data_IF_203270710391
#
_entry.id   IF_203270710391
#
_cell.length_a   1.000
_cell.length_b   1.000
_cell.length_c   1.000
_cell.angle_alpha   90.00
_cell.angle_beta   90.00
_cell.angle_gamma   90.00
#
_symmetry.space_group_name_H-M   'P 1'
#
loop_
_entity.id
_entity.type
_entity.pdbx_description
1 polymer ?
#
# COMPACT_ATOMS: atom_id res chain seq x y z
N UNK A 1 1.81 6.21 25.36
CA UNK A 1 2.56 7.05 24.59
C UNK A 1 3.51 5.66 23.41
N UNK A 2 3.96 5.40 23.75
CA UNK A 2 4.92 4.02 23.43
C UNK A 2 4.04 3.61 22.49
N UNK A 3 3.15 3.08 22.60
CA UNK A 3 2.25 2.24 21.22
C UNK A 3 1.57 2.80 20.30
N UNK A 4 1.60 4.41 20.38
CA UNK A 4 1.15 5.75 19.63
C UNK A 4 2.11 5.82 18.79
N UNK A 5 3.41 6.21 19.60
CA UNK A 5 4.66 6.44 18.51
C UNK A 5 4.90 5.19 17.22
N UNK A 6 4.70 3.88 17.68
CA UNK A 6 5.25 2.33 17.32
C UNK A 6 4.47 2.52 16.07
N UNK A 7 2.90 2.76 16.30
CA UNK A 7 1.46 2.98 15.45
C UNK A 7 1.86 4.19 14.15
N UNK A 8 2.51 5.02 14.30
CA UNK A 8 2.98 6.36 13.76
C UNK A 8 3.75 5.61 12.72
N UNK A 9 4.93 5.37 13.54
CA UNK A 9 6.64 5.07 12.72
C UNK A 9 6.11 3.82 11.90
N UNK A 10 4.93 2.69 12.32
CA UNK A 10 4.94 1.48 11.46
C UNK A 10 4.36 2.39 10.34
N UNK A 11 3.02 3.29 10.39
CA UNK A 11 2.33 3.69 9.30
C UNK A 11 3.20 4.48 8.31
N UNK A 12 4.27 4.98 9.01
CA UNK A 12 5.37 5.85 8.09
C UNK A 12 5.65 4.72 7.35
N UNK A 13 6.57 4.02 7.57
CA UNK A 13 7.11 2.68 7.55
C UNK A 13 6.42 1.88 5.73
N UNK A 14 5.50 1.76 6.04
CA UNK A 14 4.22 1.17 5.31
C UNK A 14 4.41 1.77 4.13
N UNK A 15 4.29 3.40 4.37
CA UNK A 15 3.93 4.25 3.33
C UNK A 15 4.80 4.37 2.51
N UNK A 16 5.71 4.98 3.01
CA UNK A 16 7.10 4.73 1.93
C UNK A 16 7.20 3.63 1.58
N UNK A 17 7.16 2.54 2.13
CA UNK A 17 7.45 1.00 1.21
C UNK A 17 6.15 1.07 0.22
N UNK A 18 5.02 1.65 0.29
CA UNK A 18 3.97 1.54 -0.84
C UNK A 18 4.62 2.45 -2.01
N UNK A 19 4.96 3.62 -1.35
CA UNK A 19 5.57 4.41 -2.54
C UNK A 19 6.71 4.12 -3.08
N UNK A 20 7.43 3.39 -2.87
CA UNK A 20 8.33 2.69 -2.89
C UNK A 20 8.33 1.58 -4.39
N UNK A 21 7.39 0.53 -3.85
CA UNK A 21 6.92 -0.13 -4.96
C UNK A 21 6.39 0.42 -5.98
N UNK A 22 4.77 1.49 -6.08
CA UNK A 22 4.85 2.23 -6.92
C UNK A 22 6.03 2.51 -7.79
N UNK A 23 7.38 3.04 -7.76
CA UNK A 23 8.35 2.91 -8.68
C UNK A 23 8.61 2.38 -9.59
N UNK A 24 8.73 0.97 -8.65
CA UNK A 24 9.14 -0.50 -9.49
C UNK A 24 8.05 -1.17 -10.56
N UNK A 25 7.04 -1.32 -9.52
CA UNK A 25 5.90 -1.84 -10.40
C UNK A 25 6.62 -3.37 -10.99
N UNK A 26 6.71 -3.83 -9.56
CA UNK A 26 7.88 -5.16 -9.78
C UNK A 26 6.59 -6.37 -10.17
N UNK A 27 5.40 -6.41 -9.57
CA UNK A 27 4.47 -7.38 -10.22
C UNK A 27 3.23 -7.28 -10.73
N UNK A 28 3.25 -5.75 -11.51
CA UNK A 28 2.50 -5.26 -12.85
C UNK A 28 1.03 -5.37 -12.75
N UNK A 29 0.67 -5.86 -11.42
CA UNK A 29 -0.90 -6.24 -10.92
C UNK A 29 -1.39 -4.90 -10.79
N UNK A 30 -2.26 -4.64 -12.31
CA UNK A 30 -3.18 -3.44 -12.85
C UNK A 30 -4.64 -3.85 -12.92
N UNK A 31 -5.32 -3.14 -12.60
CA UNK A 31 -6.84 -3.24 -12.77
C UNK A 31 -7.41 -2.13 -13.64
N UNK A 32 -7.97 -2.31 -14.75
CA UNK A 32 -8.28 -1.28 -15.47
C UNK A 32 -10.13 -0.80 -14.92
N UNK A 33 -9.89 0.49 -14.26
CA UNK A 33 -11.24 0.79 -13.35
C UNK A 33 -12.76 1.12 -14.79
N UNK A 34 -11.91 2.04 -15.40
CA UNK A 34 -12.73 2.74 -16.34
C UNK A 34 -11.86 2.60 -17.38
N UNK A 35 -12.42 2.99 -18.84
CA UNK A 35 -11.79 2.66 -20.37
C UNK A 35 -13.09 3.73 -21.09
N UNK A 36 -12.28 4.81 -21.68
CA UNK A 36 -13.34 5.53 -23.01
C UNK A 36 -12.91 5.40 -23.97
N UNK A 37 -13.07 5.70 -25.27
CA UNK A 37 -12.34 5.58 -26.50
C UNK A 37 -10.65 6.72 -26.80
N UNK A 38 -10.95 8.12 -25.54
CA UNK A 38 -9.58 8.83 -25.18
C UNK A 38 -8.83 8.53 -24.14
N UNK A 39 -9.65 7.85 -22.76
CA UNK A 39 -8.87 7.60 -22.02
C UNK A 39 -8.75 6.44 -21.26
N UNK A 40 -7.90 5.77 -20.26
CA UNK A 40 -7.73 4.62 -19.75
C UNK A 40 -7.52 5.10 -18.02
N UNK A 41 -8.74 4.69 -17.23
CA UNK A 41 -7.90 5.21 -15.79
C UNK A 41 -7.66 3.17 -15.55
N UNK A 42 -6.74 2.82 -14.80
CA UNK A 42 -6.43 2.03 -14.27
C UNK A 42 -5.85 2.49 -12.84
N UNK A 43 -5.60 0.91 -11.99
CA UNK A 43 -5.23 1.03 -10.59
C UNK A 43 -4.35 -0.18 -10.38
N UNK A 44 -2.94 0.54 -10.03
CA UNK A 44 -2.03 -0.66 -9.48
C UNK A 44 -2.19 -0.87 -8.10
N UNK A 45 -2.09 -2.41 -7.56
CA UNK A 45 -2.11 -2.96 -6.72
C UNK A 45 -0.95 -3.36 -6.00
N UNK A 46 0.30 -3.19 -6.72
CA UNK A 46 1.42 -3.70 -6.15
C UNK A 46 1.76 -3.04 -4.54
N UNK A 47 1.14 -1.88 -4.60
CA UNK A 47 1.98 -1.11 -3.53
C UNK A 47 0.99 -1.42 -2.02
N UNK A 48 -0.38 -2.51 -2.33
CA UNK A 48 -1.35 -2.76 -1.78
C UNK A 48 -0.73 -4.56 -1.46
N UNK A 49 0.07 -4.95 -2.21
CA UNK A 49 0.76 -6.08 -1.88
C UNK A 49 2.16 -6.16 -0.96
N UNK A 50 2.66 -5.00 -1.31
CA UNK A 50 3.73 -4.52 -0.43
C UNK A 50 3.74 -3.94 1.05
N UNK A 51 2.45 -3.31 0.83
CA UNK A 51 2.59 -2.94 2.34
C UNK A 51 1.39 -4.15 3.18
N UNK A 52 1.59 -4.97 2.44
CA UNK A 52 0.71 -6.20 3.04
C UNK A 52 1.68 -6.96 3.78
N UNK A 53 2.70 -7.18 2.68
CA UNK A 53 3.86 -8.21 2.91
C UNK A 53 4.56 -7.50 4.19
N UNK A 54 5.01 -6.81 4.03
CA UNK A 54 6.07 -5.85 5.35
C UNK A 54 4.97 -5.71 6.60
N UNK A 55 3.36 -5.74 6.75
CA UNK A 55 2.61 -5.74 7.44
C UNK A 55 2.94 -7.72 8.11
N UNK A 56 2.76 -8.35 7.16
CA UNK A 56 3.27 -9.54 8.16
C UNK A 56 4.38 -10.16 8.22
N UNK A 57 5.35 -9.23 7.74
CA UNK A 57 6.47 -9.40 8.59
C UNK A 57 6.84 -8.83 10.04
N UNK A 58 5.81 -7.45 9.75
CA UNK A 58 5.87 -7.28 11.57
C UNK A 58 5.22 -8.16 12.18
N UNK A 59 4.53 -8.45 11.63
CA UNK A 59 3.63 -9.54 12.66
C UNK A 59 4.20 -10.61 13.00
N UNK A 60 5.20 -11.10 12.62
CA UNK A 60 6.07 -12.28 12.53
C UNK A 60 7.12 -11.99 13.45
N UNK A 61 7.69 -10.90 13.09
CA UNK A 61 8.76 -10.73 14.09
C UNK A 61 8.14 -10.44 15.90
N UNK A 62 6.58 -9.96 15.69
CA UNK A 62 6.29 -9.67 16.95
C UNK A 62 5.45 -10.95 17.78
N UNK A 63 5.72 -12.02 16.98
CA UNK A 63 5.19 -13.39 16.71
C UNK A 63 6.04 -14.15 17.58
N UNK A 64 7.70 -13.58 17.04
CA UNK A 64 8.58 -14.52 17.44
C UNK A 64 9.14 -13.89 18.28
N UNK A 65 8.78 -13.17 18.98
CA UNK A 65 9.33 -11.92 20.13
C UNK A 65 8.06 -12.28 21.24
N UNK A 66 7.04 -12.87 20.91
CA UNK A 66 5.93 -14.12 22.08
C UNK A 66 5.12 -12.54 22.53
N UNK A 67 5.05 -11.17 21.84
CA UNK A 67 4.93 -10.13 22.23
C UNK A 67 2.76 -9.92 22.05
N UNK A 68 2.83 -10.79 20.82
CA UNK A 68 1.23 -11.20 20.30
C UNK A 68 0.42 -10.34 20.71
N UNK A 69 0.04 -10.81 22.49
CA UNK A 69 -0.57 -9.92 22.63
C UNK A 69 -0.89 -8.42 22.89
N UNK A 70 0.64 -7.61 22.30
CA UNK A 70 0.08 -6.09 22.80
C UNK A 70 1.23 -5.83 21.11
N UNK A 71 1.36 -6.38 20.29
CA UNK A 71 2.06 -5.81 19.02
C UNK A 71 1.37 -6.07 17.80
N UNK A 72 0.08 -6.78 18.06
CA UNK A 72 -0.35 -7.05 16.50
C UNK A 72 -1.72 -5.93 16.46
N UNK A 73 -2.24 -5.49 17.81
CA UNK A 73 -3.22 -4.09 18.04
C UNK A 73 -2.68 -2.71 17.04
N UNK A 74 -1.60 -2.36 17.48
CA UNK A 74 -1.09 -1.23 16.57
C UNK A 74 -0.06 -1.27 15.47
N UNK A 75 -0.31 -2.45 15.22
CA UNK A 75 -0.17 -2.66 13.82
C UNK A 75 -0.94 -2.98 12.90
N UNK A 76 -1.81 -3.66 13.11
CA UNK A 76 -3.35 -3.75 12.36
C UNK A 76 -3.92 -2.44 12.33
N UNK A 77 -3.79 -1.56 13.47
CA UNK A 77 -4.41 0.07 13.27
C UNK A 77 -3.55 0.45 12.55
N UNK A 78 -2.23 0.28 12.00
CA UNK A 78 -0.85 1.07 11.41
C UNK A 78 -1.25 0.98 10.03
N UNK A 79 -1.86 -0.58 9.35
CA UNK A 79 -1.85 -1.20 8.24
C UNK A 79 -3.27 -0.12 7.94
N UNK A 80 -4.22 -0.16 8.62
CA UNK A 80 -5.72 0.47 8.23
C UNK A 80 -5.27 2.09 8.08
N UNK A 81 -4.40 2.76 9.09
CA UNK A 81 -3.94 3.57 8.74
C UNK A 81 -3.51 3.83 7.35
N UNK A 82 -2.33 3.05 7.33
CA UNK A 82 -1.46 3.23 5.59
C UNK A 82 -2.12 3.18 4.61
N UNK A 83 -3.16 2.14 4.38
CA UNK A 83 -4.10 1.90 3.22
C UNK A 83 -4.90 3.11 3.36
N UNK A 84 -5.82 3.27 4.03
CA UNK A 84 -6.51 5.05 4.17
C UNK A 84 -5.98 6.11 3.22
N UNK A 85 -4.71 6.58 4.04
CA UNK A 85 -3.62 7.68 3.83
C UNK A 85 -3.32 7.18 2.35
N UNK A 86 -2.72 5.78 2.15
CA UNK A 86 -2.66 5.83 0.08
C UNK A 86 -3.74 6.26 -0.25
N UNK A 87 -4.40 5.68 -0.29
CA UNK A 87 -5.58 5.94 -1.26
C UNK A 87 -6.19 7.11 -1.23
N UNK A 88 -6.22 7.72 -0.16
CA UNK A 88 -6.17 9.22 0.36
C UNK A 88 -5.54 9.86 -1.27
N UNK A 89 -4.23 9.74 -0.90
CA UNK A 89 -3.13 10.25 -1.60
C UNK A 89 -2.78 10.00 -2.89
N UNK A 90 -4.24 9.05 -3.27
CA UNK A 90 -4.39 8.43 -4.81
C UNK A 90 -3.20 7.31 -5.39
N UNK A 91 -2.51 6.74 -4.27
CA UNK A 91 -1.65 5.09 -4.33
C UNK A 91 -2.08 4.77 -5.49
N UNK A 92 -1.80 4.10 -6.53
CA UNK A 92 -2.08 3.23 -7.61
C UNK A 92 -3.03 3.76 -8.22
N UNK A 93 -3.63 5.02 -8.58
CA UNK A 93 -4.27 5.36 -9.64
C UNK A 93 -3.66 6.17 -10.35
N UNK A 94 -3.06 5.74 -12.14
CA UNK A 94 -2.83 6.22 -12.76
C UNK A 94 -3.86 6.66 -14.24
N UNK A 95 -3.93 7.69 -14.88
CA UNK A 95 -4.80 8.01 -16.17
C UNK A 95 -4.10 8.48 -17.20
N UNK A 96 -4.22 7.28 -18.10
CA UNK A 96 -3.65 7.39 -19.22
C UNK A 96 -4.50 7.22 -20.89
N UNK A 97 -4.30 8.56 -21.82
CA UNK A 97 -4.73 9.11 -22.59
C UNK A 97 -4.40 8.08 -24.06
N UNK A 98 -5.54 7.16 -24.23
CA UNK A 98 -5.37 6.09 -25.58
C UNK A 98 -4.92 6.89 -26.52
N UNK A 99 -5.07 8.11 -26.88
CA UNK A 99 -4.86 8.61 -28.24
C UNK A 99 -3.40 8.39 -28.30
N UNK A 100 -2.70 8.13 -27.89
CA UNK A 100 -1.12 7.75 -28.13
C UNK A 100 -0.54 6.55 -29.24
N UNK A 101 -1.82 5.32 -29.08
CA UNK A 101 -2.02 4.13 -29.90
C UNK A 101 -2.93 4.67 -30.54
N UNK A 102 -2.14 5.38 -31.72
CA UNK A 102 -2.95 5.81 -33.17
C UNK A 102 -2.73 4.41 -33.80
N UNK A 103 -4.49 3.29 -34.87
CA UNK A 103 -4.82 3.16 -35.64
C UNK A 103 -5.25 4.03 -36.68
#
# INVERSE_FOLDING_TARGET
MKHVLSALAQTILLLIVGAAVMLWHPLGLSHTLWKTATQQRTFEADWLVAVFVVYLVIVLIEALRKRLRGGIAPATVALVLAIALGLAMKFGFKLTDVSHYGF
#
